data_IF_738339734755
#
_entry.id   IF_738339734755
#
_cell.length_a   1.000
_cell.length_b   1.000
_cell.length_c   1.000
_cell.angle_alpha   90.00
_cell.angle_beta   90.00
_cell.angle_gamma   90.00
#
_symmetry.space_group_name_H-M   'P 1'
#
loop_
_entity.id
_entity.type
_entity.pdbx_description
1 polymer ?
#
# COMPACT_ATOMS: atom_id res chain seq x y z
N UNK A 1 -15.53 -21.42 -13.11
CA UNK A 1 -14.30 -21.79 -12.33
C UNK A 1 -13.24 -20.34 -12.86
N UNK A 2 -13.40 -19.34 -12.40
CA UNK A 2 -12.01 -18.08 -12.47
C UNK A 2 -10.62 -18.55 -12.17
N UNK A 3 -10.35 -17.71 -12.19
CA UNK A 3 -8.72 -17.53 -12.45
C UNK A 3 -8.51 -17.00 -10.49
N UNK A 4 -7.68 -17.53 -9.65
CA UNK A 4 -7.27 -16.79 -8.79
C UNK A 4 -7.27 -15.26 -8.68
N UNK A 5 -7.48 -14.39 -7.65
CA UNK A 5 -7.74 -12.92 -7.51
C UNK A 5 -5.91 -12.95 -7.15
N UNK A 6 -5.39 -12.28 -7.81
CA UNK A 6 -4.49 -11.48 -7.98
C UNK A 6 -4.18 -10.82 -6.17
N UNK A 7 -3.13 -11.03 -5.31
CA UNK A 7 -3.09 -10.25 -4.36
C UNK A 7 -3.07 -9.04 -4.34
N UNK A 8 -3.43 -8.33 -2.88
CA UNK A 8 -3.34 -6.79 -3.39
C UNK A 8 -2.51 -6.15 -2.45
N UNK A 9 -1.87 -5.57 -3.11
CA UNK A 9 -0.52 -4.43 -2.64
C UNK A 9 -0.77 -3.52 -2.57
N UNK A 10 -0.24 -2.84 -0.98
CA UNK A 10 -0.56 -1.23 -0.95
C UNK A 10 1.10 -0.79 -0.58
N UNK A 11 1.09 0.13 -1.99
CA UNK A 11 2.11 1.04 -1.63
C UNK A 11 2.07 2.44 -0.81
N UNK A 12 2.94 2.85 -0.08
CA UNK A 12 2.74 3.35 0.64
C UNK A 12 3.77 4.74 0.51
N UNK A 13 4.12 5.53 0.34
CA UNK A 13 5.20 6.33 -0.50
C UNK A 13 4.64 8.07 -0.62
N UNK A 14 5.72 8.78 -0.06
CA UNK A 14 4.94 10.93 -0.16
C UNK A 14 5.91 10.74 -1.71
N UNK A 15 6.87 9.77 -2.37
CA UNK A 15 6.98 10.02 -3.88
C UNK A 15 6.90 9.35 -4.81
N UNK A 16 5.96 9.93 -5.73
CA UNK A 16 4.97 9.69 -6.78
C UNK A 16 6.22 8.95 -7.88
N UNK A 17 7.63 9.29 -7.95
CA UNK A 17 8.32 8.08 -8.95
C UNK A 17 8.68 6.89 -8.42
N UNK A 18 8.68 6.61 -6.87
CA UNK A 18 8.58 5.52 -6.58
C UNK A 18 7.98 4.83 -6.76
N UNK A 19 6.47 5.36 -6.54
CA UNK A 19 4.92 4.49 -6.74
C UNK A 19 5.07 4.06 -8.03
N UNK A 20 5.01 4.85 -8.75
CA UNK A 20 5.84 4.12 -10.24
C UNK A 20 6.51 3.31 -10.40
N UNK A 21 7.98 3.06 -10.17
CA UNK A 21 8.63 2.06 -10.38
C UNK A 21 7.95 1.09 -9.75
N UNK A 22 7.21 0.80 -8.58
CA UNK A 22 6.54 -0.54 -8.17
C UNK A 22 5.59 -0.49 -8.55
N UNK A 23 4.58 0.17 -9.12
CA UNK A 23 3.59 -0.01 -9.83
C UNK A 23 3.76 -1.22 -11.46
N UNK A 24 4.68 -0.39 -11.60
CA UNK A 24 4.99 -1.37 -13.51
C UNK A 24 5.97 -2.60 -12.85
N UNK A 25 6.38 -2.96 -11.69
CA UNK A 25 6.96 -4.15 -10.93
C UNK A 25 6.07 -5.27 -11.22
N UNK A 26 5.14 -4.45 -10.46
CA UNK A 26 4.05 -5.42 -9.71
C UNK A 26 2.65 -5.74 -10.12
N UNK A 27 2.41 -4.47 -10.95
CA UNK A 27 1.14 -4.45 -11.93
C UNK A 27 0.83 -6.21 -12.56
N UNK A 28 1.37 -6.43 -12.59
CA UNK A 28 1.19 -7.94 -13.54
C UNK A 28 0.84 -9.04 -12.41
N UNK A 29 1.39 -9.01 -11.21
CA UNK A 29 1.33 -10.38 -10.32
C UNK A 29 0.54 -9.81 -9.31
N UNK A 30 -0.01 -8.49 -8.85
CA UNK A 30 -0.66 -7.95 -7.87
C UNK A 30 -1.78 -6.66 -8.49
N UNK A 31 -2.82 -6.72 -7.74
CA UNK A 31 -3.77 -5.03 -7.16
C UNK A 31 -2.90 -4.86 -6.80
N UNK A 32 -2.81 -3.25 -7.35
CA UNK A 32 -1.38 -2.20 -6.77
C UNK A 32 -2.70 -1.19 -6.60
N UNK A 33 -2.77 -0.97 -5.06
CA UNK A 33 -3.15 0.14 -4.55
C UNK A 33 -1.91 0.99 -3.98
N UNK A 34 -2.25 2.66 -3.83
CA UNK A 34 -1.57 3.72 -3.79
C UNK A 34 -1.79 4.57 -2.54
N UNK A 35 -1.09 5.12 -1.75
CA UNK A 35 -1.26 6.04 -0.55
C UNK A 35 -0.09 7.21 -0.84
N UNK A 36 -0.29 8.03 -0.47
CA UNK A 36 0.53 9.56 -0.54
C UNK A 36 1.33 9.74 0.79
N UNK A 37 0.13 9.32 1.58
CA UNK A 37 0.48 9.44 3.33
C UNK A 37 -0.33 8.73 3.64
N UNK A 38 0.09 8.73 5.40
CA UNK A 38 -0.42 7.85 6.59
C UNK A 38 -2.04 7.67 6.59
N UNK A 39 -2.63 8.49 6.43
CA UNK A 39 -4.17 8.62 6.67
C UNK A 39 -4.99 8.14 5.53
N UNK A 40 -4.48 8.16 4.43
CA UNK A 40 -4.71 7.62 2.85
C UNK A 40 -4.58 6.21 3.27
N UNK A 41 -3.25 5.93 3.61
CA UNK A 41 -2.87 4.21 3.59
C UNK A 41 -3.64 3.63 4.98
N UNK A 42 -4.07 4.24 5.97
CA UNK A 42 -5.03 3.45 6.98
C UNK A 42 -6.43 3.33 6.21
N UNK A 43 -7.18 4.31 5.65
CA UNK A 43 -8.18 4.56 5.05
C UNK A 43 -8.18 3.12 3.98
N UNK A 44 -7.69 2.99 3.59
CA UNK A 44 -7.28 1.78 2.24
C UNK A 44 -6.80 0.55 2.39
N UNK A 45 -6.40 0.72 3.99
CA UNK A 45 -6.22 -0.80 4.42
C UNK A 45 -6.93 -0.87 5.28
N UNK A 46 -8.35 -0.39 5.64
CA UNK A 46 -9.64 -0.93 6.44
C UNK A 46 -10.54 -1.36 5.06
N UNK A 47 -10.22 -0.37 4.03
CA UNK A 47 -11.78 -0.78 3.26
C UNK A 47 -11.20 -2.01 1.96
N UNK A 48 -11.87 -2.60 1.07
CA UNK A 48 -12.38 -3.57 0.12
C UNK A 48 -11.56 -3.11 -1.13
N UNK A 49 -11.05 -3.72 -2.00
CA UNK A 49 -10.14 -4.88 -1.18
C UNK A 49 -9.00 -4.51 -0.57
N UNK A 50 -9.17 -5.37 0.98
CA UNK A 50 -7.88 -5.48 1.67
C UNK A 50 -6.81 -5.65 0.97
N UNK A 51 -5.64 -5.24 1.45
CA UNK A 51 -4.39 -5.48 0.82
C UNK A 51 -3.64 -6.58 1.85
N UNK A 52 -2.92 -7.10 0.97
CA UNK A 52 -2.20 -8.85 2.18
C UNK A 52 -0.68 -8.39 1.84
N UNK A 53 -0.31 -7.12 1.47
CA UNK A 53 0.65 -6.75 1.63
C UNK A 53 0.73 -5.44 1.90
N UNK A 54 1.41 -4.63 2.55
CA UNK A 54 1.78 -3.27 2.82
C UNK A 54 3.47 -2.88 2.33
N UNK A 55 3.39 -1.89 1.77
CA UNK A 55 4.99 -1.43 1.39
C UNK A 55 4.70 -0.29 2.19
N UNK A 56 6.07 0.15 3.36
CA UNK A 56 6.21 1.38 3.73
C UNK A 56 7.49 2.10 3.20
N UNK A 57 7.08 3.42 2.72
CA UNK A 57 8.31 4.34 3.10
C UNK A 57 8.10 4.73 4.54
N UNK A 58 9.06 4.39 5.52
CA UNK A 58 9.06 5.17 6.61
C UNK A 58 9.49 6.43 7.24
N UNK A 59 9.98 6.86 5.85
CA UNK A 59 10.48 8.34 5.84
C UNK A 59 9.64 9.18 5.45
N UNK A 60 8.18 9.04 5.55
CA UNK A 60 7.01 9.90 5.31
C UNK A 60 6.63 11.43 6.53
N UNK A 61 6.74 12.31 6.49
CA UNK A 61 6.62 13.49 6.91
C UNK A 61 5.40 13.34 7.63
N UNK A 62 4.45 13.03 7.47
CA UNK A 62 3.36 13.42 7.97
C UNK A 62 2.49 12.27 9.24
N UNK A 63 3.30 11.08 8.46
CA UNK A 63 2.97 10.05 9.60
C UNK A 63 3.96 9.17 9.62
N UNK A 64 4.36 8.97 11.09
CA UNK A 64 5.79 8.15 10.95
C UNK A 64 5.26 6.94 10.54
N UNK A 65 5.61 6.39 9.99
CA UNK A 65 5.60 4.63 8.83
C UNK A 65 5.54 3.62 10.07
N UNK A 66 6.55 3.81 11.33
CA UNK A 66 5.90 3.11 12.28
C UNK A 66 4.39 3.28 13.03
N UNK A 67 3.87 4.18 13.04
CA UNK A 67 2.46 4.55 13.47
C UNK A 67 1.59 3.72 12.83
N UNK A 68 1.55 3.61 11.37
CA UNK A 68 0.65 3.10 10.49
C UNK A 68 0.93 1.63 10.65
N UNK A 69 1.60 0.81 10.76
CA UNK A 69 2.33 -0.16 11.09
C UNK A 69 1.76 -0.81 12.17
N UNK A 70 1.76 -0.23 13.39
CA UNK A 70 1.22 -0.24 14.58
C UNK A 70 -0.26 -0.44 14.66
N UNK A 71 -1.14 0.81 13.58
CA UNK A 71 -2.54 1.04 13.60
C UNK A 71 -3.14 -0.39 13.00
N UNK A 72 -2.43 -0.79 11.82
CA UNK A 72 -2.32 -1.93 11.09
C UNK A 72 -2.89 -3.22 11.92
N UNK A 73 -1.36 -3.53 12.93
CA UNK A 73 -1.73 -4.67 13.43
C UNK A 73 -2.95 -4.44 15.02
N UNK A 74 -3.42 -3.78 15.29
CA UNK A 74 -4.24 -3.38 16.14
C UNK A 74 -5.54 -3.63 16.04
#
# INVERSE_FOLDING_TARGET
MGYPKKPVVLVVDDTIANIRILDDLLRDEYTVRVATNGTTALRLALSEPRPDIVLLDIMMPEMDGYEVCRRLKS
#
